data_IF_522997871102
#
_entry.id   IF_522997871102
#
_cell.length_a   1.000
_cell.length_b   1.000
_cell.length_c   1.000
_cell.angle_alpha   90.00
_cell.angle_beta   90.00
_cell.angle_gamma   90.00
#
_symmetry.space_group_name_H-M   'P 1'
#
loop_
_entity.id
_entity.type
_entity.pdbx_description
1 polymer ?
#
# COMPACT_ATOMS: atom_id res chain seq x y z
N UNK A 1 27.77 1.88 -2.82
CA UNK A 1 27.62 3.42 -1.84
C UNK A 1 28.33 2.67 -0.29
N UNK A 2 29.40 3.81 -0.11
CA UNK A 2 29.91 3.92 1.34
C UNK A 2 29.02 4.33 2.67
N UNK A 3 29.21 3.87 3.96
CA UNK A 3 28.65 4.02 4.75
C UNK A 3 28.97 5.66 5.32
N UNK A 4 29.13 6.81 4.43
CA UNK A 4 29.10 7.67 4.48
C UNK A 4 27.97 8.56 4.18
N UNK A 5 27.25 7.53 3.11
CA UNK A 5 26.16 8.37 2.09
C UNK A 5 24.44 8.08 2.88
N UNK A 6 24.86 7.50 3.92
CA UNK A 6 23.11 7.75 4.99
C UNK A 6 23.64 8.94 5.98
N UNK A 7 22.25 9.64 6.02
CA UNK A 7 22.18 10.76 6.44
C UNK A 7 21.99 10.00 7.91
N UNK A 8 22.69 10.92 8.84
CA UNK A 8 22.70 10.70 10.07
C UNK A 8 21.46 10.84 10.74
N UNK A 9 20.66 10.81 12.34
CA UNK A 9 19.60 11.37 13.05
C UNK A 9 19.35 12.41 13.01
N UNK A 10 20.16 13.18 13.34
CA UNK A 10 20.35 14.76 13.63
C UNK A 10 20.15 15.46 11.99
N UNK A 11 20.59 14.61 11.10
CA UNK A 11 20.30 15.71 9.64
C UNK A 11 19.17 15.26 8.96
N UNK A 12 18.28 14.27 9.59
CA UNK A 12 16.70 13.34 9.55
C UNK A 12 16.20 15.03 9.94
N UNK A 13 16.29 14.69 11.70
CA UNK A 13 15.32 15.43 12.45
C UNK A 13 15.45 16.92 12.18
N UNK A 14 16.73 17.28 11.69
CA UNK A 14 16.96 18.98 10.94
C UNK A 14 16.32 19.14 9.82
N UNK A 15 16.12 18.36 8.98
CA UNK A 15 15.10 18.48 7.05
C UNK A 15 13.94 19.03 7.54
N UNK A 16 13.47 20.04 6.62
CA UNK A 16 13.11 20.94 6.36
C UNK A 16 12.02 21.24 4.93
N UNK A 17 12.65 20.24 4.58
CA UNK A 17 12.25 19.62 3.07
C UNK A 17 11.05 18.68 2.82
N UNK A 18 9.75 18.64 3.45
CA UNK A 18 8.70 17.65 3.78
C UNK A 18 8.07 17.15 2.40
N UNK A 19 8.42 15.65 1.90
CA UNK A 19 7.45 15.28 0.93
C UNK A 19 6.25 14.97 1.99
N UNK A 20 6.19 14.84 3.12
CA UNK A 20 4.87 14.19 3.55
C UNK A 20 4.27 15.43 4.39
N UNK A 21 2.89 15.52 4.71
CA UNK A 21 2.44 16.07 5.91
C UNK A 21 3.83 16.17 7.27
N UNK A 22 3.80 17.36 7.54
CA UNK A 22 4.80 17.46 8.89
C UNK A 22 4.33 17.07 10.06
N UNK A 23 3.02 17.07 10.72
CA UNK A 23 2.25 16.66 11.79
C UNK A 23 2.02 14.66 11.77
N UNK A 24 2.04 14.24 10.51
CA UNK A 24 1.59 12.96 10.41
C UNK A 24 2.61 12.23 11.35
N UNK A 25 1.53 10.53 11.17
CA UNK A 25 2.51 9.86 12.23
C UNK A 25 4.00 9.14 11.64
N UNK A 26 3.93 9.63 10.65
CA UNK A 26 5.14 8.88 9.77
C UNK A 26 5.16 10.02 8.91
N UNK A 27 6.18 10.37 9.07
CA UNK A 27 6.95 11.93 7.89
C UNK A 27 7.75 11.28 7.04
N UNK A 28 8.00 12.11 5.99
CA UNK A 28 8.83 11.63 4.50
C UNK A 28 9.71 13.05 4.15
N UNK A 29 10.73 13.09 4.89
CA UNK A 29 11.97 14.41 4.27
C UNK A 29 12.46 13.50 3.03
N UNK A 30 13.09 14.70 2.28
CA UNK A 30 14.34 15.16 1.07
C UNK A 30 15.38 15.29 2.30
N UNK A 31 15.88 14.65 1.72
CA UNK A 31 17.74 14.42 2.30
C UNK A 31 18.23 15.37 1.43
N UNK A 32 18.44 14.67 0.05
CA UNK A 32 18.97 15.74 -0.97
C UNK A 32 18.01 15.01 -2.70
N UNK A 33 18.88 15.57 -3.43
CA UNK A 33 18.18 15.01 -5.10
C UNK A 33 18.09 13.38 -5.23
N UNK A 34 18.77 12.59 -4.38
CA UNK A 34 18.63 11.30 -4.01
C UNK A 34 18.62 10.71 -3.43
N UNK A 35 17.99 11.20 -2.36
CA UNK A 35 17.51 10.25 -1.00
C UNK A 35 16.26 10.78 -0.19
N UNK A 36 15.54 10.34 -0.65
CA UNK A 36 14.13 10.29 0.96
C UNK A 36 14.56 9.43 2.35
N UNK A 37 13.95 10.49 3.21
CA UNK A 37 13.95 9.25 4.89
C UNK A 37 12.41 9.41 5.38
N UNK A 38 11.93 8.31 5.26
CA UNK A 38 10.53 7.73 5.62
C UNK A 38 10.97 7.19 7.56
N UNK A 39 10.47 8.26 8.75
CA UNK A 39 10.97 8.22 10.06
C UNK A 39 9.44 8.46 10.56
N UNK A 40 9.42 7.91 11.83
CA UNK A 40 8.59 8.33 12.76
C UNK A 40 8.22 6.60 13.82
N UNK A 41 7.55 6.71 14.87
CA UNK A 41 7.44 5.59 15.90
C UNK A 41 6.45 4.83 15.55
N UNK A 42 5.25 4.77 14.09
CA UNK A 42 4.61 3.79 13.35
C UNK A 42 5.50 3.32 12.09
N UNK A 43 6.39 3.99 11.70
CA UNK A 43 7.07 3.21 10.20
C UNK A 43 7.25 1.58 10.63
N UNK A 44 6.76 1.03 9.91
CA UNK A 44 7.19 -0.70 10.16
C UNK A 44 8.68 -0.78 9.10
N UNK A 45 9.78 -1.27 10.07
CA UNK A 45 10.23 -1.71 9.43
C UNK A 45 10.27 -2.88 8.14
N UNK A 46 9.11 -3.74 8.16
CA UNK A 46 8.52 -4.89 7.21
C UNK A 46 8.76 -3.85 5.75
N UNK A 47 7.83 -2.36 5.78
CA UNK A 47 8.22 -1.82 4.29
C UNK A 47 9.42 -2.01 3.69
N UNK A 48 10.12 -1.32 4.61
CA UNK A 48 11.58 -1.90 3.36
C UNK A 48 11.66 -3.52 3.14
N UNK A 49 12.05 -4.43 3.84
CA UNK A 49 11.83 -5.67 3.70
C UNK A 49 11.34 -5.68 2.33
N UNK A 50 9.77 -5.53 2.25
CA UNK A 50 8.83 -5.59 1.26
C UNK A 50 9.54 -5.35 -0.12
N UNK A 51 9.87 -3.83 0.27
CA UNK A 51 10.39 -3.05 -1.04
C UNK A 51 11.50 -3.71 -1.75
N UNK A 52 12.52 -4.70 -0.69
CA UNK A 52 13.79 -5.18 -0.51
C UNK A 52 13.76 -6.93 -1.79
N UNK A 53 12.02 -7.31 -0.89
CA UNK A 53 11.85 -8.38 -1.31
C UNK A 53 11.41 -8.32 -3.00
N UNK A 54 10.26 -7.57 -3.25
CA UNK A 54 10.28 -7.35 -4.41
C UNK A 54 11.24 -7.03 -5.74
N UNK A 55 11.86 -5.95 -5.28
CA UNK A 55 13.03 -5.31 -6.30
C UNK A 55 14.34 -6.88 -6.48
N UNK A 56 13.93 -8.10 -5.58
CA UNK A 56 14.71 -9.04 -5.72
C UNK A 56 13.94 -10.02 -6.41
N UNK A 57 12.87 -10.01 -6.92
CA UNK A 57 12.22 -11.21 -7.48
C UNK A 57 11.17 -10.80 -8.44
N UNK A 58 11.22 -9.58 -8.94
CA UNK A 58 10.46 -9.04 -10.02
C UNK A 58 11.29 -7.69 -10.35
N UNK A 59 10.59 -7.25 -11.55
CA UNK A 59 10.77 -5.71 -12.28
C UNK A 59 10.16 -4.78 -11.72
N UNK A 60 9.12 -4.78 -10.69
CA UNK A 60 8.06 -3.98 -10.59
C UNK A 60 9.56 -2.80 -9.96
N UNK A 61 8.97 -1.38 -10.48
CA UNK A 61 9.55 -0.10 -10.01
C UNK A 61 9.44 0.01 -8.89
N UNK A 62 10.20 0.02 -7.76
CA UNK A 62 10.05 0.15 -6.04
C UNK A 62 11.25 1.13 -5.93
N UNK A 63 11.09 2.37 -4.97
CA UNK A 63 12.27 3.39 -4.57
C UNK A 63 13.38 1.95 -3.92
N UNK A 64 14.69 2.22 -4.28
CA UNK A 64 15.79 1.09 -3.43
C UNK A 64 15.64 1.86 -2.59
N UNK A 65 15.93 0.53 -1.26
CA UNK A 65 15.99 0.72 0.35
C UNK A 65 17.84 1.01 0.42
N UNK A 66 18.23 2.04 1.08
CA UNK A 66 19.51 2.29 1.04
C UNK A 66 20.00 1.78 2.42
N UNK A 67 19.12 1.74 3.43
CA UNK A 67 19.48 1.96 4.88
C UNK A 67 17.82 1.81 5.59
N UNK A 68 18.52 1.28 6.90
CA UNK A 68 17.12 1.09 7.85
C UNK A 68 17.73 0.67 9.12
N UNK A 69 17.48 1.66 10.11
CA UNK A 69 17.78 1.42 11.18
C UNK A 69 16.62 2.29 12.67
N UNK A 70 17.02 2.33 13.96
CA UNK A 70 16.15 2.70 14.83
C UNK A 70 17.06 3.51 15.88
N UNK A 71 15.54 4.06 16.57
CA UNK A 71 16.60 5.01 17.23
C UNK A 71 16.05 4.51 18.61
N UNK A 72 16.38 3.89 19.32
CA UNK A 72 16.43 3.60 21.07
C UNK A 72 15.61 4.13 21.77
N UNK A 73 16.07 5.72 22.05
CA UNK A 73 15.73 6.50 22.62
C UNK A 73 14.30 6.90 22.36
N UNK A 74 13.75 7.33 21.32
CA UNK A 74 12.77 7.82 20.96
C UNK A 74 11.32 6.64 20.55
N UNK A 75 11.98 5.13 20.10
CA UNK A 75 11.68 4.10 19.65
C UNK A 75 10.89 4.52 17.82
N UNK A 76 11.64 5.87 17.32
CA UNK A 76 11.47 5.73 15.91
C UNK A 76 12.47 4.99 14.89
N UNK A 77 11.99 4.47 13.98
CA UNK A 77 12.48 3.77 12.73
C UNK A 77 12.35 4.91 11.58
N UNK A 78 13.50 4.21 11.03
CA UNK A 78 14.32 5.48 9.55
C UNK A 78 14.20 4.45 8.48
N UNK A 79 13.87 4.65 7.63
CA UNK A 79 13.88 3.72 5.83
C UNK A 79 14.36 4.82 5.15
N UNK A 80 15.26 4.59 4.97
CA UNK A 80 16.74 5.55 3.77
C UNK A 80 16.29 4.94 2.76
N UNK A 81 15.85 5.58 1.67
CA UNK A 81 16.01 5.24 0.47
C UNK A 81 15.98 5.85 -1.29
N UNK A 82 16.32 5.73 -1.85
CA UNK A 82 15.93 6.26 -3.28
C UNK A 82 14.98 7.49 -3.11
N UNK A 83 15.02 9.04 -3.37
CA UNK A 83 13.76 9.38 -3.64
C UNK A 83 13.87 9.45 -5.77
N UNK A 84 12.64 9.03 -5.79
CA UNK A 84 11.97 8.92 -6.91
C UNK A 84 11.44 10.44 -7.39
N UNK A 85 12.33 10.65 -8.93
CA UNK A 85 12.08 11.50 -9.45
C UNK A 85 10.63 11.86 -10.40
N UNK A 86 9.98 13.09 -9.62
CA UNK A 86 8.32 13.26 -10.49
C UNK A 86 7.41 13.55 -10.04
N UNK A 87 6.27 13.34 -10.07
CA UNK A 87 4.44 14.13 -9.28
C UNK A 87 4.25 13.12 -9.64
N UNK A 88 3.35 12.67 -8.51
CA UNK A 88 1.90 11.65 -8.00
C UNK A 88 1.18 11.84 -9.21
N UNK A 89 0.31 10.54 -9.60
CA UNK A 89 -0.37 10.37 -10.28
C UNK A 89 -1.28 10.80 -9.93
N UNK A 90 -1.73 11.43 -8.75
CA UNK A 90 -2.80 12.37 -7.99
C UNK A 90 -2.88 13.51 -8.80
N UNK A 91 -1.58 14.58 -8.56
CA UNK A 91 -0.93 15.72 -9.39
C UNK A 91 -1.15 15.66 -10.44
N UNK A 92 -1.11 14.92 -11.31
CA UNK A 92 -0.94 14.63 -12.95
C UNK A 92 -2.14 14.51 -13.55
N UNK A 93 -3.39 13.62 -12.78
CA UNK A 93 -4.18 13.44 -13.28
C UNK A 93 -5.30 14.36 -14.09
N UNK A 94 -5.35 15.44 -13.82
CA UNK A 94 -5.77 16.87 -13.90
C UNK A 94 -5.26 17.12 -15.71
N UNK A 95 -3.74 17.23 -15.74
CA UNK A 95 -3.23 17.40 -16.89
C UNK A 95 -2.71 16.52 -17.71
N UNK A 96 -3.26 15.36 -17.89
CA UNK A 96 -3.13 14.31 -18.80
C UNK A 96 -4.26 13.83 -19.22
N UNK A 97 -3.68 13.97 -21.02
CA UNK A 97 -4.64 13.15 -21.87
C UNK A 97 -5.01 11.78 -21.76
N UNK A 98 -5.73 11.51 -22.73
CA UNK A 98 -6.13 9.86 -22.99
C UNK A 98 -5.25 9.30 -23.61
N UNK A 99 -4.34 9.82 -24.43
CA UNK A 99 -3.71 8.84 -24.39
C UNK A 99 -2.27 8.55 -23.73
N UNK A 100 -1.95 9.62 -22.77
CA UNK A 100 -0.97 9.91 -21.60
C UNK A 100 -1.62 8.62 -20.20
N UNK A 101 -2.77 8.82 -20.17
CA UNK A 101 -3.87 7.76 -19.53
C UNK A 101 -3.25 6.67 -19.44
N UNK A 102 -3.82 6.61 -20.73
CA UNK A 102 -3.50 4.78 -21.16
C UNK A 102 -2.20 4.22 -21.77
N UNK A 103 -1.20 5.13 -21.86
CA UNK A 103 0.20 4.72 -21.01
C UNK A 103 0.36 4.37 -20.01
N UNK A 104 0.31 5.56 -19.08
CA UNK A 104 0.16 5.29 -17.33
C UNK A 104 -0.36 4.40 -16.94
N UNK A 105 -1.92 4.14 -17.23
CA UNK A 105 -2.35 2.56 -16.77
C UNK A 105 -1.69 1.09 -17.47
N UNK A 106 -0.93 1.26 -18.40
CA UNK A 106 -0.80 -0.11 -19.11
C UNK A 106 0.71 -0.35 -18.48
N UNK A 107 1.39 0.82 -17.97
CA UNK A 107 2.81 0.42 -17.19
C UNK A 107 2.36 0.50 -15.54
N UNK A 108 1.76 0.78 -14.99
CA UNK A 108 0.84 0.07 -13.73
C UNK A 108 0.20 -1.34 -13.88
N UNK A 109 -0.33 -1.22 -14.68
CA UNK A 109 -1.08 -2.43 -15.15
C UNK A 109 0.09 -4.00 -15.35
N UNK A 110 0.97 -3.54 -15.93
CA UNK A 110 2.06 -4.43 -16.05
C UNK A 110 2.98 -4.62 -14.74
N UNK A 111 2.89 -3.50 -13.98
CA UNK A 111 3.79 -3.84 -12.91
C UNK A 111 2.68 -4.82 -11.79
N UNK A 112 1.95 -4.26 -11.87
CA UNK A 112 0.85 -5.07 -10.79
C UNK A 112 0.39 -6.74 -11.14
N UNK A 113 0.72 -7.18 -12.59
CA UNK A 113 0.44 -8.23 -13.56
C UNK A 113 2.18 -9.06 -12.77
N UNK A 114 2.93 -8.34 -12.85
CA UNK A 114 4.31 -9.14 -12.29
C UNK A 114 4.48 -9.07 -11.19
N UNK A 115 3.99 -8.01 -9.82
CA UNK A 115 3.30 -7.96 -8.55
C UNK A 115 3.28 -9.07 -8.36
N UNK A 116 2.10 -10.02 -9.21
CA UNK A 116 1.56 -10.78 -8.81
C UNK A 116 1.66 -12.48 -9.48
N UNK A 117 2.84 -12.11 -9.71
CA UNK A 117 3.38 -13.19 -10.60
C UNK A 117 4.46 -13.82 -9.53
N UNK A 118 5.02 -13.56 -8.68
CA UNK A 118 5.97 -13.77 -7.72
C UNK A 118 5.14 -14.99 -6.92
N UNK A 119 5.72 -16.06 -6.93
CA UNK A 119 4.95 -17.17 -5.94
C UNK A 119 4.46 -16.97 -4.76
N UNK A 120 3.48 -17.03 -4.65
CA UNK A 120 2.76 -17.14 -3.05
C UNK A 120 3.35 -17.93 -2.21
N UNK A 121 3.22 -17.88 -0.76
CA UNK A 121 3.69 -18.64 0.03
C UNK A 121 1.91 -19.28 0.79
N UNK A 122 2.50 -20.43 1.16
CA UNK A 122 1.16 -21.47 1.64
C UNK A 122 0.79 -20.33 3.22
N UNK A 123 0.35 -18.76 3.20
CA UNK A 123 -0.38 -18.01 4.04
C UNK A 123 -0.60 -16.67 3.73
N UNK A 124 -1.87 -16.21 4.30
CA UNK A 124 -2.32 -14.70 3.51
C UNK A 124 -1.63 -13.94 5.35
N UNK A 125 -0.67 -13.18 5.19
CA UNK A 125 0.12 -12.25 5.87
C UNK A 125 1.09 -11.24 5.33
N UNK A 126 1.75 -10.62 5.62
CA UNK A 126 2.87 -9.90 5.91
C UNK A 126 4.16 -10.59 5.32
N UNK A 127 5.48 -10.60 4.71
CA UNK A 127 6.59 -10.85 4.37
C UNK A 127 6.68 -11.99 5.67
N UNK A 128 7.68 -12.79 5.19
CA UNK A 128 7.83 -13.44 6.77
C UNK A 128 6.81 -13.89 7.61
N UNK A 129 5.86 -14.01 7.43
CA UNK A 129 4.38 -14.37 8.64
C UNK A 129 4.68 -13.55 8.92
N UNK A 130 4.25 -12.48 8.98
CA UNK A 130 3.79 -11.09 9.50
C UNK A 130 2.20 -10.68 9.39
N UNK A 131 2.32 -9.82 10.69
CA UNK A 131 0.71 -9.56 10.85
C UNK A 131 0.50 -8.41 9.61
N UNK A 132 -0.77 -9.08 9.32
CA UNK A 132 -1.53 -7.50 8.32
C UNK A 132 -1.48 -6.14 8.99
N UNK A 133 -0.58 -5.62 8.23
CA UNK A 133 -0.82 -4.04 8.68
C UNK A 133 -1.85 -3.13 7.28
N UNK A 134 -3.34 -3.25 8.01
CA UNK A 134 -4.29 -2.84 7.66
C UNK A 134 -5.47 -2.62 8.64
N UNK A 135 -6.10 -1.23 8.42
CA UNK A 135 -7.29 -0.94 9.85
C UNK A 135 -7.88 -2.00 9.67
N UNK A 136 -8.61 -2.92 9.08
CA UNK A 136 -9.57 -3.97 8.77
C UNK A 136 -8.89 -4.91 9.97
N UNK A 137 -6.97 -5.19 10.12
CA UNK A 137 -6.97 -6.03 10.96
C UNK A 137 -6.06 -5.88 11.93
N UNK A 138 -6.15 -4.06 12.17
CA UNK A 138 -5.83 -3.56 13.31
C UNK A 138 -6.03 -3.54 14.81
N UNK A 139 -5.41 -4.26 15.63
CA UNK A 139 -6.00 -3.96 17.34
C UNK A 139 -4.73 -3.90 17.56
N UNK A 140 -4.31 -3.26 19.32
CA UNK A 140 -3.33 -3.00 20.10
C UNK A 140 -2.67 -4.49 20.10
N UNK A 141 -1.73 -4.64 20.26
CA UNK A 141 -0.38 -5.76 20.24
C UNK A 141 -0.63 -6.66 18.93
N UNK A 142 -1.47 -6.37 18.32
CA UNK A 142 -1.67 -7.52 17.06
C UNK A 142 -1.93 -8.67 17.18
N UNK A 143 -3.00 -8.78 18.15
CA UNK A 143 -3.89 -10.22 18.36
C UNK A 143 -3.36 -11.06 17.05
N UNK A 144 -2.72 -12.52 16.76
CA UNK A 144 -2.68 -13.34 15.34
C UNK A 144 -4.08 -13.49 15.12
N UNK A 145 -5.22 -13.81 16.47
CA UNK A 145 -6.90 -14.07 15.56
C UNK A 145 -7.26 -12.88 14.92
N UNK A 146 -6.56 -11.44 15.17
CA UNK A 146 -7.42 -10.79 14.28
C UNK A 146 -6.29 -10.39 13.06
N UNK A 147 -5.07 -9.87 13.61
CA UNK A 147 -3.94 -9.27 12.75
C UNK A 147 -3.25 -10.39 11.48
N UNK A 148 -3.02 -11.60 11.88
CA UNK A 148 -2.65 -12.74 11.23
C UNK A 148 -1.25 -12.94 12.01
N UNK A 149 -0.38 -13.69 11.13
CA UNK A 149 -0.70 -14.12 9.58
C UNK A 149 -2.17 -15.38 9.72
N UNK A 150 -2.72 -15.44 8.34
CA UNK A 150 -3.56 -17.02 8.26
C UNK A 150 -2.97 -17.87 7.52
N UNK A 151 -3.50 -19.03 7.83
CA UNK A 151 -2.91 -20.32 7.19
C UNK A 151 -4.17 -20.36 5.15
N UNK A 152 -5.70 -19.70 5.76
CA UNK A 152 -6.22 -19.48 5.17
C UNK A 152 -7.23 -18.46 4.74
N UNK A 153 -7.99 -18.05 3.69
CA UNK A 153 -8.87 -17.11 3.73
C UNK A 153 -9.77 -16.88 4.58
N UNK A 154 -10.42 -18.70 5.07
CA UNK A 154 -11.49 -18.61 5.85
C UNK A 154 -10.82 -18.10 7.37
N UNK A 155 -9.69 -18.71 8.07
CA UNK A 155 -9.31 -18.05 8.92
C UNK A 155 -8.76 -16.45 8.73
N UNK A 156 -8.45 -15.59 7.58
CA UNK A 156 -8.52 -14.72 7.68
C UNK A 156 -9.77 -13.82 7.75
N UNK A 157 -10.57 -14.28 6.93
CA UNK A 157 -11.96 -13.89 7.18
C UNK A 157 -12.73 -14.20 8.99
N UNK A 158 -12.30 -14.66 9.76
CA UNK A 158 -12.65 -14.90 11.10
C UNK A 158 -11.99 -13.57 11.54
N UNK A 159 -10.70 -13.58 11.27
CA UNK A 159 -10.31 -12.28 12.11
C UNK A 159 -10.82 -11.04 12.10
N UNK A 160 -11.16 -10.75 10.49
CA UNK A 160 -11.91 -9.86 9.66
C UNK A 160 -13.18 -9.79 11.03
N UNK A 161 -13.66 -10.80 10.93
CA UNK A 161 -15.06 -11.01 11.81
C UNK A 161 -15.12 -10.99 13.12
N UNK A 162 -14.10 -10.97 13.64
CA UNK A 162 -13.45 -10.90 15.29
C UNK A 162 -13.27 -9.02 15.52
N UNK A 163 -12.83 -8.71 14.43
CA UNK A 163 -12.54 -7.49 14.53
C UNK A 163 -13.58 -6.48 14.58
N UNK A 164 -14.76 -6.76 13.82
CA UNK A 164 -15.91 -6.06 13.78
C UNK A 164 -16.86 -6.30 14.61
N UNK A 165 -16.77 -7.35 15.36
CA UNK A 165 -18.00 -7.82 16.31
C UNK A 165 -17.26 -6.80 17.75
N UNK A 166 -15.93 -6.57 17.60
CA UNK A 166 -15.69 -5.55 18.63
C UNK A 166 -15.86 -3.60 18.19
N UNK A 167 -16.69 -4.04 17.28
CA UNK A 167 -16.93 -2.08 16.63
C UNK A 167 -18.60 -2.28 16.18
N UNK A 168 -19.11 -3.03 16.63
CA UNK A 168 -20.74 -3.69 16.03
C UNK A 168 -21.45 -4.72 17.02
N UNK A 169 -22.95 -4.58 16.73
CA UNK A 169 -23.54 -5.15 18.10
C UNK A 169 -23.26 -7.29 17.52
N UNK A 170 -23.00 -7.60 18.26
CA UNK A 170 -22.74 -9.34 18.36
C UNK A 170 -23.84 -10.18 17.33
N UNK A 171 -25.22 -9.13 17.12
CA UNK A 171 -26.10 -10.18 16.14
C UNK A 171 -26.17 -9.40 14.79
N UNK A 172 -25.51 -8.47 14.26
CA UNK A 172 -25.11 -8.11 12.81
C UNK A 172 -23.83 -8.34 13.18
N UNK A 173 -22.91 -8.75 13.94
CA UNK A 173 -21.59 -9.63 13.06
C UNK A 173 -22.02 -11.17 12.57
N UNK A 174 -23.28 -11.30 13.68
CA UNK A 174 -23.30 -12.90 13.04
C UNK A 174 -23.80 -13.13 11.93
N UNK A 175 -25.14 -11.80 11.52
CA UNK A 175 -25.51 -11.78 10.28
C UNK A 175 -24.48 -11.62 9.36
N UNK A 176 -23.19 -10.70 9.59
CA UNK A 176 -22.68 -10.38 8.24
C UNK A 176 -22.18 -11.68 8.11
N UNK A 177 -21.50 -12.64 8.96
CA UNK A 177 -20.26 -13.76 9.58
C UNK A 177 -20.73 -14.83 8.28
N UNK A 178 -22.16 -15.07 7.56
CA UNK A 178 -22.57 -15.87 6.60
C UNK A 178 -22.52 -15.47 5.22
N UNK A 179 -22.42 -14.48 5.22
CA UNK A 179 -22.76 -13.42 3.72
C UNK A 179 -20.95 -13.17 3.69
N UNK A 180 -19.81 -12.85 4.55
CA UNK A 180 -18.46 -13.23 4.53
C UNK A 180 -18.07 -14.19 4.09
N UNK A 181 -18.73 -15.00 4.73
CA UNK A 181 -18.19 -16.52 4.36
C UNK A 181 -18.19 -16.94 2.85
N UNK A 182 -19.43 -16.41 2.36
CA UNK A 182 -20.31 -16.74 0.78
C UNK A 182 -19.58 -16.09 -0.06
N UNK A 183 -19.21 -15.13 0.33
CA UNK A 183 -18.59 -14.00 -0.78
C UNK A 183 -16.84 -13.63 -0.79
N UNK A 184 -16.41 -14.28 0.61
CA UNK A 184 -14.84 -13.96 0.04
C UNK A 184 -14.62 -14.90 0.43
N UNK A 185 -14.33 -16.07 -0.84
CA UNK A 185 -14.11 -17.18 -0.51
C UNK A 185 -13.96 -18.14 -1.51
N UNK A 186 -12.42 -18.72 -1.57
CA UNK A 186 -11.71 -19.39 -3.00
C UNK A 186 -11.04 -18.97 -4.00
N UNK A 187 -10.89 -17.59 -3.62
CA UNK A 187 -9.18 -16.72 -4.40
C UNK A 187 -8.19 -17.04 -3.88
N UNK A 188 -7.50 -17.17 -4.91
CA UNK A 188 -5.69 -16.73 -5.19
C UNK A 188 -5.24 -15.86 -3.59
N UNK A 189 -4.17 -16.58 -3.51
CA UNK A 189 -3.38 -15.55 -2.57
C UNK A 189 -2.21 -15.00 -3.70
N UNK A 190 -1.91 -14.04 -3.88
CA UNK A 190 -0.74 -12.90 -4.27
C UNK A 190 -0.40 -11.73 -3.54
N UNK A 191 0.39 -11.26 -3.96
CA UNK A 191 1.24 -10.22 -3.30
C UNK A 191 0.03 -8.75 -3.75
N UNK A 192 0.14 -8.11 -2.72
CA UNK A 192 -0.88 -7.02 -3.32
C UNK A 192 0.10 -5.35 -2.90
N UNK A 193 0.07 -4.93 -3.32
CA UNK A 193 0.44 -3.23 -2.62
C UNK A 193 -0.32 -3.16 -1.36
N UNK A 194 -1.91 -2.89 -1.38
CA UNK A 194 -2.42 -2.82 -0.16
C UNK A 194 -3.28 -1.69 -0.20
N UNK A 195 -2.21 -0.56 -0.75
CA UNK A 195 -2.53 0.75 -0.37
C UNK A 195 -2.76 1.63 -2.35
N UNK A 196 -2.66 0.84 -3.18
CA UNK A 196 -2.71 1.12 -4.73
C UNK A 196 -3.84 2.15 -4.56
N UNK A 197 -2.93 3.55 -4.68
CA UNK A 197 -3.84 4.38 -4.79
C UNK A 197 -3.16 5.81 -5.90
N UNK A 198 -3.82 6.84 -6.73
CA UNK A 198 -2.93 7.65 -7.28
C UNK A 198 -2.08 8.54 -6.34
N UNK A 199 -2.00 8.71 -5.53
CA UNK A 199 -0.73 9.82 -3.86
C UNK A 199 0.34 8.92 -4.19
N UNK A 200 0.33 7.22 -4.32
CA UNK A 200 1.12 6.03 -3.84
C UNK A 200 2.08 5.82 -5.36
N UNK A 201 1.47 6.57 -6.63
CA UNK A 201 2.20 6.49 -7.61
C UNK A 201 2.91 7.31 -8.20
N UNK A 202 4.26 7.37 -8.27
CA UNK A 202 4.94 8.70 -9.04
C UNK A 202 5.37 8.62 -10.25
N UNK A 203 4.69 9.42 -11.34
CA UNK A 203 4.86 9.42 -12.62
C UNK A 203 5.99 10.47 -12.87
N UNK A 204 7.86 9.84 -13.42
CA UNK A 204 8.65 10.97 -14.24
C UNK A 204 8.04 11.34 -16.23
N UNK A 205 8.09 12.34 -16.16
CA UNK A 205 7.75 12.68 -17.39
C UNK A 205 9.28 12.59 -17.95
N UNK A 206 9.65 12.04 -19.08
CA UNK A 206 10.88 11.75 -19.86
C UNK A 206 10.80 12.34 -21.27
N UNK A 207 11.53 13.58 -21.26
CA UNK A 207 11.58 14.26 -22.68
C UNK A 207 12.56 13.80 -23.93
N UNK A 208 11.77 13.17 -24.94
CA UNK A 208 12.23 12.34 -26.16
C UNK A 208 13.30 13.75 -26.49
N UNK A 209 14.60 12.69 -26.76
CA UNK A 209 15.86 13.78 -27.15
C UNK A 209 15.31 13.80 -28.48
N UNK A 210 14.64 13.41 -29.45
CA UNK A 210 14.26 13.59 -30.61
C UNK A 210 13.51 14.51 -30.88
N UNK A 211 12.35 15.13 -29.70
CA UNK A 211 11.37 15.58 -29.71
C UNK A 211 10.03 15.15 -30.37
N UNK A 212 10.18 13.45 -30.52
CA UNK A 212 8.74 13.24 -30.60
C UNK A 212 7.95 12.95 -30.00
N UNK A 213 8.09 12.60 -28.84
CA UNK A 213 6.12 12.53 -27.74
C UNK A 213 7.24 12.09 -26.23
N UNK A 214 7.37 12.98 -25.11
CA UNK A 214 7.65 12.78 -24.16
C UNK A 214 7.18 11.42 -23.58
N UNK A 215 8.34 10.53 -22.68
CA UNK A 215 7.26 9.24 -22.41
C UNK A 215 6.90 9.41 -21.20
N UNK A 216 6.65 8.41 -20.56
CA UNK A 216 6.71 8.21 -18.86
C UNK A 216 7.24 7.10 -18.06
N UNK A 217 7.83 7.41 -16.92
CA UNK A 217 8.33 6.24 -16.23
C UNK A 217 7.15 6.13 -14.72
N UNK A 218 6.80 5.04 -14.31
CA UNK A 218 5.89 4.75 -13.53
C UNK A 218 7.01 4.68 -12.56
N UNK A 219 6.42 4.61 -10.91
CA UNK A 219 7.10 4.32 -9.80
C UNK A 219 6.58 3.96 -8.51
N UNK A 220 6.09 2.66 -7.85
CA UNK A 220 4.81 1.99 -7.22
C UNK A 220 5.67 2.72 -5.48
N UNK A 221 5.15 3.57 -4.43
CA UNK A 221 5.34 4.02 -3.46
C UNK A 221 4.79 3.59 -2.38
N UNK A 222 5.28 3.79 -1.27
CA UNK A 222 4.43 3.42 0.38
C UNK A 222 3.92 2.05 0.42
N UNK A 223 4.91 1.32 0.12
CA UNK A 223 4.64 -0.54 0.71
C UNK A 223 4.43 -1.54 2.16
N UNK A 224 3.74 -0.21 2.97
CA UNK A 224 3.63 -0.28 4.09
C UNK A 224 2.18 -1.46 4.55
N UNK A 225 1.31 -1.09 3.27
CA UNK A 225 0.68 -1.80 3.94
C UNK A 225 0.35 -3.52 3.00
N UNK A 226 1.51 -3.49 2.10
CA UNK A 226 1.71 -4.69 1.22
C UNK A 226 1.95 -6.24 1.91
N UNK A 227 1.39 -7.33 1.31
CA UNK A 227 1.27 -8.36 1.79
C UNK A 227 0.71 -9.19 0.83
N UNK A 228 0.66 -10.55 1.29
CA UNK A 228 0.09 -11.76 0.46
C UNK A 228 -1.44 -12.00 0.99
N UNK A 229 -2.73 -11.31 0.06
CA UNK A 229 -3.93 -11.03 0.11
C UNK A 229 -4.80 -11.99 -0.74
N UNK A 230 -5.91 -12.46 -0.36
CA UNK A 230 -6.74 -12.80 -1.35
C UNK A 230 -6.79 -11.19 -2.67
N UNK A 231 -6.86 -12.17 -4.02
CA UNK A 231 -6.77 -11.39 -5.09
C UNK A 231 -7.79 -9.99 -5.62
N UNK A 232 -8.72 -10.19 -4.82
CA UNK A 232 -9.90 -9.18 -4.68
C UNK A 232 -8.90 -7.82 -3.82
N UNK A 233 -8.42 -8.60 -3.44
CA UNK A 233 -8.44 -7.16 -2.01
C UNK A 233 -7.52 -5.73 -2.90
N UNK A 234 -6.64 -5.96 -3.40
CA UNK A 234 -5.96 -4.48 -4.14
C UNK A 234 -6.77 -3.66 -5.06
N UNK A 235 -7.97 -4.63 -5.46
CA UNK A 235 -9.11 -3.46 -6.13
C UNK A 235 -10.20 -3.13 -5.07
N UNK A 236 -9.94 -3.77 -4.13
CA UNK A 236 -11.45 -3.64 -3.09
C UNK A 236 -10.63 -1.99 -2.33
N UNK A 237 -9.55 -2.27 -2.07
CA UNK A 237 -8.74 -1.54 -1.08
C UNK A 237 -8.16 -0.29 -2.19
N UNK A 238 -7.82 -0.29 -3.26
CA UNK A 238 -7.59 0.52 -4.40
C UNK A 238 -8.80 1.91 -4.49
N UNK A 239 -9.92 1.15 -4.15
CA UNK A 239 -11.34 1.62 -5.05
C UNK A 239 -12.35 2.48 -3.80
N UNK A 240 -11.51 1.71 -2.21
CA UNK A 240 -12.50 2.06 -1.65
C UNK A 240 -13.29 3.90 -1.20
N UNK A 241 -12.38 4.67 -1.62
CA UNK A 241 -12.66 5.96 -1.42
C UNK A 241 -13.64 6.29 -2.82
N UNK A 242 -13.86 5.66 -4.13
CA UNK A 242 -13.88 5.66 -5.74
C UNK A 242 -14.86 6.65 -5.73
N UNK A 243 -15.96 6.54 -4.82
CA UNK A 243 -17.28 7.60 -5.18
C UNK A 243 -16.81 8.99 -4.93
N UNK A 244 -15.73 9.42 -4.17
CA UNK A 244 -14.89 10.80 -4.51
C UNK A 244 -13.98 10.92 -5.04
N UNK A 245 -13.97 9.96 -6.20
CA UNK A 245 -12.45 9.88 -7.11
C UNK A 245 -12.70 9.18 -7.92
N UNK A 246 -14.10 9.48 -9.04
CA UNK A 246 -14.25 8.72 -10.22
C UNK A 246 -13.48 8.60 -11.28
N UNK A 247 -12.15 9.83 -11.34
CA UNK A 247 -11.38 9.46 -12.35
C UNK A 247 -10.36 8.38 -12.48
N UNK A 248 -10.03 8.17 -10.95
CA UNK A 248 -9.37 6.98 -10.62
C UNK A 248 -10.08 5.89 -10.61
N UNK A 249 -11.72 5.63 -10.33
CA UNK A 249 -12.27 4.92 -10.86
C UNK A 249 -12.33 3.63 -11.92
N UNK A 250 -12.43 5.03 -12.52
CA UNK A 250 -12.23 5.23 -14.54
C UNK A 250 -10.68 4.26 -15.04
N UNK A 251 -9.89 5.07 -13.98
CA UNK A 251 -8.57 4.01 -14.91
C UNK A 251 -8.14 2.63 -13.96
N UNK A 252 -8.64 2.65 -12.49
CA UNK A 252 -8.33 1.39 -11.92
C UNK A 252 -9.27 0.27 -12.86
N UNK A 253 -10.15 0.22 -13.10
CA UNK A 253 -11.05 -0.66 -14.19
C UNK A 253 -10.62 -1.01 -15.29
N UNK A 254 -9.50 -0.06 -15.90
CA UNK A 254 -8.37 -0.67 -17.05
C UNK A 254 -7.11 -1.52 -16.46
N UNK A 255 -6.66 -1.20 -15.22
CA UNK A 255 -5.79 -1.84 -14.37
C UNK A 255 -5.77 -3.21 -13.67
N UNK A 256 -6.70 -3.28 -13.23
CA UNK A 256 -7.12 -4.28 -11.92
C UNK A 256 -8.27 -5.08 -12.76
N UNK A 257 -8.27 -5.99 -12.41
CA UNK A 257 -9.66 -7.36 -12.38
C UNK A 257 -10.46 -6.77 -11.10
N UNK A 258 -11.69 -6.73 -11.41
CA UNK A 258 -12.83 -5.93 -11.00
C UNK A 258 -13.53 -7.18 -10.04
N UNK A 259 -14.09 -6.98 -9.24
CA UNK A 259 -14.55 -7.69 -8.22
C UNK A 259 -15.72 -7.49 -7.42
N UNK A 260 -17.09 -6.62 -8.07
CA UNK A 260 -18.08 -6.07 -7.61
C UNK A 260 -18.64 -6.61 -6.57
N UNK A 261 -18.77 -8.30 -6.25
CA UNK A 261 -19.50 -8.83 -5.18
C UNK A 261 -18.69 -8.57 -4.24
N UNK A 262 -17.51 -8.92 -4.13
CA UNK A 262 -16.24 -8.54 -2.53
C UNK A 262 -16.47 -7.13 -2.76
N UNK A 263 -16.49 -6.77 -3.76
CA UNK A 263 -16.25 -4.67 -3.62
C UNK A 263 -17.27 -4.25 -2.44
N UNK A 264 -18.38 -4.71 -2.86
CA UNK A 264 -20.06 -4.80 -2.24
C UNK A 264 -19.60 -4.60 -0.53
N UNK A 265 -19.37 -6.05 -0.58
CA UNK A 265 -19.02 -6.58 1.04
C UNK A 265 -17.96 -5.80 1.24
N UNK A 266 -16.06 -5.63 1.06
CA UNK A 266 -15.54 -4.61 1.71
C UNK A 266 -15.89 -3.33 1.83
N UNK A 267 -16.79 -2.92 1.20
CA UNK A 267 -17.81 -1.17 1.42
C UNK A 267 -18.39 -1.39 2.80
N UNK A 268 -19.06 -2.44 3.20
CA UNK A 268 -19.71 -2.78 4.44
C UNK A 268 -18.87 -3.21 5.46
N UNK A 269 -17.46 -3.24 5.19
CA UNK A 269 -16.34 -3.76 6.18
C UNK A 269 -15.67 -2.15 6.04
N UNK A 270 -15.35 -1.91 5.25
CA UNK A 270 -14.72 -0.28 5.47
C UNK A 270 -15.51 0.64 5.84
N UNK A 271 -16.94 0.44 5.96
CA UNK A 271 -17.87 1.38 6.33
C UNK A 271 -17.85 1.33 8.03
N UNK A 272 -17.75 -0.16 8.79
CA UNK A 272 -17.69 -0.37 9.87
C UNK A 272 -16.50 0.13 10.60
N UNK A 273 -14.87 -0.36 9.90
CA UNK A 273 -14.02 0.37 10.70
C UNK A 273 -13.50 1.43 10.32
N UNK A 274 -13.66 2.34 9.28
CA UNK A 274 -13.36 3.34 9.27
C UNK A 274 -14.14 4.47 9.64
N UNK A 275 -15.57 4.53 9.69
CA UNK A 275 -16.78 5.53 9.94
C UNK A 275 -17.43 5.21 11.42
N UNK A 276 -17.16 4.34 11.72
CA UNK A 276 -17.90 4.39 13.60
C UNK A 276 -16.59 4.82 14.27
N UNK A 277 -15.51 5.58 13.92
CA UNK A 277 -14.49 6.14 14.44
C UNK A 277 -14.93 7.42 15.04
N UNK A 278 -15.37 8.42 13.51
CA UNK A 278 -16.12 9.86 13.64
C UNK A 278 -17.22 10.00 14.23
N UNK A 279 -17.30 9.08 15.37
CA UNK A 279 -18.84 9.60 16.37
C UNK A 279 -18.15 9.85 17.88
N UNK A 280 -16.74 9.77 18.41
CA UNK A 280 -16.83 10.46 19.48
C UNK A 280 -15.94 11.65 19.83
#
# INVERSE_FOLDING_TARGET
MSDQDVPTIAQIKAATDFISQPDAHSKVVKISDQIAVKFGTQVPLLEAETMRFIAANSAVPVPKVLATFSEEETGMNFIVMELVQGRTLEDLMPTLNSEEKSEISLQIKNAIDELRSIQPPNYIGGLNRQHLNNAVFWVPEHDPAISGPFDTEAAMNEGMLRHLEQRTPAVYAQFLRGIVNSTLCGHRTVLTHGDLQPKNIIVNRISSPDGKKDGFKVYLIDWESAAWYPEYWEFCSSTFGCRFRPEWLELASHILHQYPTEFLMMQVIYGIVYYLIAKD
#
